data_IF_685840148856
#
_entry.id   IF_685840148856
#
_cell.length_a   1.000
_cell.length_b   1.000
_cell.length_c   1.000
_cell.angle_alpha   90.00
_cell.angle_beta   90.00
_cell.angle_gamma   90.00
#
_symmetry.space_group_name_H-M   'P 1'
#
loop_
_entity.id
_entity.type
_entity.pdbx_description
1 polymer ?
#
# COMPACT_ATOMS: atom_id res chain seq x y z
N UNK A 1 -9.80 15.94 -27.80
CA UNK A 1 -9.70 17.67 -27.12
C UNK A 1 -8.03 17.78 -27.71
N UNK A 2 -8.00 19.21 -28.83
CA UNK A 2 -6.64 18.83 -29.00
C UNK A 2 -5.50 19.31 -27.91
N UNK A 3 -4.51 18.50 -28.10
CA UNK A 3 -3.07 19.01 -27.05
C UNK A 3 -2.64 20.10 -26.79
N UNK A 4 -2.46 20.92 -27.68
CA UNK A 4 -2.17 22.54 -27.53
C UNK A 4 -2.99 23.12 -26.98
N UNK A 5 -4.28 22.55 -26.53
CA UNK A 5 -5.47 23.66 -25.99
C UNK A 5 -5.29 23.83 -24.70
N UNK A 6 -5.61 25.24 -24.04
CA UNK A 6 -5.16 25.89 -22.95
C UNK A 6 -5.74 24.78 -21.96
N UNK A 7 -7.03 24.24 -22.35
CA UNK A 7 -8.33 23.06 -21.23
C UNK A 7 -7.06 22.01 -21.23
N UNK A 8 -6.58 21.49 -22.01
CA UNK A 8 -6.24 20.24 -22.16
C UNK A 8 -5.06 20.45 -20.89
N UNK A 9 -4.05 21.55 -21.58
CA UNK A 9 -2.68 21.73 -20.41
C UNK A 9 -3.46 21.94 -19.09
N UNK A 10 -4.18 22.55 -18.64
CA UNK A 10 -4.69 22.82 -17.47
C UNK A 10 -5.28 21.39 -16.99
N UNK A 11 -5.78 20.67 -17.85
CA UNK A 11 -6.12 19.50 -16.70
C UNK A 11 -5.44 18.30 -16.63
N UNK A 12 -3.91 18.56 -17.35
CA UNK A 12 -2.88 17.85 -17.38
C UNK A 12 -1.95 17.94 -16.15
N UNK A 13 -1.95 19.81 -16.05
CA UNK A 13 -1.62 20.03 -14.93
C UNK A 13 -1.98 19.68 -13.74
N UNK A 14 -3.50 20.06 -13.34
CA UNK A 14 -4.20 19.03 -12.33
C UNK A 14 -3.48 17.65 -11.92
N UNK A 15 -4.03 16.74 -13.58
CA UNK A 15 -3.66 15.47 -13.29
C UNK A 15 -2.43 15.12 -12.79
N UNK A 16 -1.28 15.86 -13.03
CA UNK A 16 0.32 16.15 -12.45
C UNK A 16 0.09 15.88 -10.94
N UNK A 17 -0.59 17.26 -10.54
CA UNK A 17 -0.60 18.12 -9.11
C UNK A 17 -0.91 16.89 -8.08
N UNK A 18 -1.94 16.08 -8.51
CA UNK A 18 -3.14 15.10 -8.22
C UNK A 18 -3.04 13.82 -7.99
N UNK A 19 -2.62 13.34 -9.14
CA UNK A 19 -2.15 12.21 -9.78
C UNK A 19 -0.98 11.74 -8.75
N UNK A 20 -0.63 12.02 -7.06
CA UNK A 20 -0.05 11.25 -6.11
C UNK A 20 0.33 9.80 -6.46
N UNK A 21 1.80 9.12 -6.64
CA UNK A 21 2.02 7.83 -6.54
C UNK A 21 0.96 6.94 -5.50
N UNK A 22 0.18 6.60 -5.71
CA UNK A 22 -0.72 6.10 -4.53
C UNK A 22 0.14 4.50 -3.90
N UNK A 23 1.02 4.90 -2.89
CA UNK A 23 1.87 3.78 -2.07
C UNK A 23 0.97 2.56 -1.45
N UNK A 24 -0.37 2.79 -2.30
CA UNK A 24 -1.96 2.07 -1.74
C UNK A 24 -1.81 0.64 -1.77
N UNK A 25 -0.91 -0.23 -1.62
CA UNK A 25 -0.71 -1.53 -1.10
C UNK A 25 0.45 -1.23 -0.50
N UNK A 26 1.23 -1.09 0.22
CA UNK A 26 2.27 -1.15 0.84
C UNK A 26 1.51 -1.50 2.41
N UNK A 27 0.41 -1.64 2.90
CA UNK A 27 -0.08 -1.70 4.12
C UNK A 27 0.24 -3.52 4.58
N UNK A 28 -0.10 -4.29 4.09
CA UNK A 28 0.03 -5.69 4.24
C UNK A 28 1.49 -6.04 3.95
N UNK A 29 2.24 -5.46 2.89
CA UNK A 29 3.69 -5.69 2.66
C UNK A 29 4.55 -5.42 4.10
N UNK A 30 4.02 -3.70 5.10
CA UNK A 30 4.70 -3.39 5.97
C UNK A 30 4.41 -4.43 7.14
N UNK A 31 3.31 -4.78 7.27
CA UNK A 31 2.88 -5.84 8.33
C UNK A 31 3.98 -7.13 8.09
N UNK A 32 3.73 -7.33 7.13
CA UNK A 32 4.60 -9.35 6.72
C UNK A 32 6.24 -8.89 7.14
N UNK A 33 6.68 -7.61 6.38
CA UNK A 33 8.44 -7.04 7.01
C UNK A 33 8.60 -6.65 8.06
N UNK A 34 7.59 -6.37 8.76
CA UNK A 34 7.68 -6.31 10.48
C UNK A 34 7.64 -7.71 11.18
N UNK A 35 6.47 -8.51 10.82
CA UNK A 35 6.72 -9.56 11.45
C UNK A 35 8.02 -10.43 11.32
N UNK A 36 8.51 -10.54 10.05
CA UNK A 36 9.85 -11.35 9.37
C UNK A 36 11.02 -10.45 10.28
N UNK A 37 10.51 -9.14 10.15
CA UNK A 37 11.97 -8.34 10.75
C UNK A 37 12.20 -9.09 12.82
N UNK A 38 10.91 -8.89 13.02
CA UNK A 38 10.32 -9.18 14.99
C UNK A 38 10.87 -11.00 14.84
N UNK A 39 10.42 -11.53 14.23
CA UNK A 39 10.55 -13.38 14.03
C UNK A 39 12.39 -13.10 14.17
N UNK A 40 13.06 -12.27 13.12
CA UNK A 40 14.76 -12.20 13.33
C UNK A 40 15.21 -11.90 14.95
N UNK A 41 14.04 -10.74 15.25
CA UNK A 41 15.05 -10.24 16.53
C UNK A 41 14.52 -11.42 17.40
N UNK A 42 13.90 -11.69 17.72
CA UNK A 42 13.20 -12.87 18.43
C UNK A 42 14.06 -14.34 18.75
N UNK A 43 14.23 -14.26 17.69
CA UNK A 43 15.57 -15.80 17.05
C UNK A 43 14.38 -16.96 17.26
N UNK A 44 13.61 -17.49 17.52
CA UNK A 44 12.61 -18.40 17.97
C UNK A 44 11.81 -18.07 16.76
N UNK A 45 10.41 -19.25 16.69
CA UNK A 45 9.59 -19.21 16.22
C UNK A 45 8.66 -18.06 17.00
N UNK A 46 7.37 -17.01 16.79
CA UNK A 46 6.85 -16.65 17.73
C UNK A 46 5.64 -17.78 17.91
N UNK A 47 4.72 -17.51 18.97
CA UNK A 47 3.63 -19.15 19.05
C UNK A 47 2.23 -17.81 19.25
N UNK A 48 2.74 -16.55 19.27
CA UNK A 48 1.61 -15.36 19.44
C UNK A 48 1.98 -14.17 18.33
N UNK A 49 0.87 -13.20 17.57
CA UNK A 49 1.47 -12.25 17.16
C UNK A 49 0.23 -11.18 17.62
N UNK A 50 0.44 -10.13 18.03
CA UNK A 50 -0.13 -9.30 18.09
C UNK A 50 -0.42 -7.56 17.65
N UNK A 51 -0.98 -7.56 16.53
CA UNK A 51 -1.01 -6.06 15.45
C UNK A 51 -2.06 -5.37 16.29
N UNK A 52 -1.06 -4.15 15.94
CA UNK A 52 -2.26 -2.93 15.85
C UNK A 52 -2.31 -2.05 15.04
N UNK A 53 -2.94 -1.91 14.00
CA UNK A 53 -3.11 -0.69 13.02
C UNK A 53 -4.30 -0.23 12.77
N UNK A 54 -3.98 0.88 11.85
CA UNK A 54 -5.45 1.91 11.70
C UNK A 54 -6.39 1.16 11.24
N UNK A 55 -7.57 1.48 10.95
CA UNK A 55 -8.96 0.45 10.07
C UNK A 55 -9.01 0.55 8.88
N UNK A 56 -8.05 2.01 8.21
CA UNK A 56 -7.24 2.44 7.23
C UNK A 56 -6.34 1.42 6.67
N UNK A 57 -5.86 0.77 7.20
CA UNK A 57 -5.00 -0.49 6.63
C UNK A 57 -5.31 -1.66 6.53
N UNK A 58 -6.38 -2.02 7.54
CA UNK A 58 -7.09 -3.74 7.63
C UNK A 58 -7.93 -3.46 6.47
N UNK A 59 -8.67 -2.02 6.28
CA UNK A 59 -9.75 -2.04 5.09
C UNK A 59 -9.09 -2.58 4.00
N UNK A 60 -8.14 -2.37 3.66
CA UNK A 60 -7.37 -2.44 2.02
C UNK A 60 -6.66 -4.09 2.38
N UNK A 61 -6.37 -4.34 3.13
CA UNK A 61 -5.85 -5.80 3.33
C UNK A 61 -7.05 -7.14 3.32
N UNK A 62 -8.47 -6.33 3.57
CA UNK A 62 -9.38 -7.65 3.53
C UNK A 62 -9.96 -7.64 2.16
N UNK A 63 -9.31 -6.61 0.92
CA UNK A 63 -9.43 -7.13 -0.10
C UNK A 63 -9.07 -7.09 -1.15
N UNK A 64 -7.72 -7.54 -0.95
CA UNK A 64 -6.17 -6.92 -1.68
C UNK A 64 -5.78 -8.44 -1.00
N UNK A 65 -5.63 -9.22 -2.51
CA UNK A 65 -4.72 -10.29 -2.20
C UNK A 65 -3.30 -10.17 -2.91
N UNK A 66 -2.27 -10.62 -2.30
CA UNK A 66 -1.01 -10.64 -2.42
C UNK A 66 -0.66 -11.22 -3.78
N UNK A 67 -0.04 -11.21 -4.92
CA UNK A 67 -0.20 -11.33 -6.12
C UNK A 67 0.93 -12.64 -6.08
N UNK A 68 1.05 -13.98 -6.53
CA UNK A 68 1.66 -15.09 -6.03
C UNK A 68 1.94 -15.91 -4.44
N UNK A 69 0.99 -15.28 -3.44
CA UNK A 69 0.87 -15.60 -2.51
C UNK A 69 -0.08 -16.86 -2.06
N UNK A 70 -1.41 -16.92 -2.69
CA UNK A 70 -2.53 -17.75 -2.99
C UNK A 70 -3.66 -17.52 -1.86
N UNK A 71 -3.46 -16.33 -1.23
CA UNK A 71 -4.82 -15.92 -0.98
C UNK A 71 -4.16 -15.09 1.07
#
# INVERSE_FOLDING_TARGET
MERTSLTYKTYVEILNRELVCAMGCTEPIAIAYCAAAARRALGVLPTCIEVAASGNIIKNVKSVIVPHTGG
#
